data_IF_926500450618
#
_entry.id   IF_926500450618
#
_cell.length_a   1.000
_cell.length_b   1.000
_cell.length_c   1.000
_cell.angle_alpha   90.00
_cell.angle_beta   90.00
_cell.angle_gamma   90.00
#
_symmetry.space_group_name_H-M   'P 1'
#
loop_
_entity.id
_entity.type
_entity.pdbx_description
1 polymer ?
#
# COMPACT_ATOMS: atom_id res chain seq x y z
N UNK A 1 13.39 -4.27 16.76
CA UNK A 1 12.72 -4.79 17.87
C UNK A 1 12.05 -6.07 16.84
N UNK A 2 11.80 -5.79 15.60
CA UNK A 2 11.90 -7.39 14.94
C UNK A 2 13.07 -7.71 14.84
N UNK A 3 14.20 -7.46 14.93
CA UNK A 3 15.69 -7.93 14.28
C UNK A 3 15.87 -8.48 15.51
N UNK A 4 15.62 -8.33 16.70
CA UNK A 4 15.36 -9.74 18.10
C UNK A 4 15.09 -10.56 17.86
N UNK A 5 13.75 -10.81 17.70
CA UNK A 5 12.92 -12.12 17.36
C UNK A 5 13.00 -12.90 15.72
N UNK A 6 13.70 -11.98 14.87
CA UNK A 6 14.56 -12.16 13.79
C UNK A 6 16.13 -12.37 13.59
N UNK A 7 16.58 -13.92 14.20
CA UNK A 7 17.86 -13.28 13.99
C UNK A 7 18.42 -13.63 12.60
N UNK A 8 17.93 -13.93 11.37
CA UNK A 8 18.11 -13.43 10.19
C UNK A 8 17.67 -12.91 9.45
N UNK A 9 18.89 -11.85 8.99
CA UNK A 9 19.10 -10.45 7.95
C UNK A 9 18.41 -10.83 7.00
N UNK A 10 18.94 -12.16 6.06
CA UNK A 10 18.17 -12.60 5.49
C UNK A 10 16.83 -12.46 4.76
N UNK A 11 16.57 -13.63 5.89
CA UNK A 11 15.06 -13.40 6.27
C UNK A 11 14.24 -12.31 6.37
N UNK A 12 15.10 -11.57 6.93
CA UNK A 12 14.27 -9.91 7.09
C UNK A 12 14.11 -9.34 5.98
N UNK A 13 14.99 -9.45 5.77
CA UNK A 13 15.22 -8.88 3.96
C UNK A 13 14.11 -9.50 3.22
N UNK A 14 14.09 -10.61 2.90
CA UNK A 14 13.26 -11.42 2.27
C UNK A 14 11.71 -11.18 2.72
N UNK A 15 11.30 -11.29 4.08
CA UNK A 15 9.94 -10.83 4.24
C UNK A 15 9.55 -9.14 4.00
N UNK A 16 10.16 -8.63 3.98
CA UNK A 16 10.49 -6.97 3.69
C UNK A 16 9.83 -6.81 2.46
N UNK A 17 10.58 -7.94 1.47
CA UNK A 17 10.82 -7.64 0.00
C UNK A 17 9.36 -8.40 -0.25
N UNK A 18 9.32 -9.26 -0.11
CA UNK A 18 8.08 -10.01 -0.58
C UNK A 18 6.33 -9.57 0.35
N UNK A 19 6.59 -9.39 1.17
CA UNK A 19 5.57 -9.06 2.16
C UNK A 19 4.73 -7.78 2.41
N UNK A 20 5.93 -6.54 2.23
CA UNK A 20 5.70 -5.36 1.78
C UNK A 20 4.40 -4.76 0.89
N UNK A 21 5.07 -5.64 -0.38
CA UNK A 21 4.35 -5.31 -1.68
C UNK A 21 4.53 -6.77 -1.94
N UNK A 22 3.00 -7.46 -2.17
CA UNK A 22 2.47 -9.06 -2.55
C UNK A 22 2.54 -9.21 -4.24
N UNK A 23 2.93 -7.91 -4.79
CA UNK A 23 3.15 -7.92 -6.47
C UNK A 23 4.36 -8.01 -6.62
N UNK A 24 5.55 -8.01 -5.77
CA UNK A 24 6.46 -8.03 -5.96
C UNK A 24 7.15 -9.84 -6.38
N UNK A 25 7.59 -10.07 -7.35
CA UNK A 25 8.16 -10.95 -7.73
C UNK A 25 9.87 -11.04 -7.59
N UNK A 26 10.54 -11.87 -7.21
CA UNK A 26 11.90 -12.19 -7.60
C UNK A 26 12.40 -13.59 -8.01
N UNK A 27 13.82 -13.62 -8.11
CA UNK A 27 14.63 -14.66 -8.42
C UNK A 27 15.86 -14.64 -8.10
N UNK A 28 16.44 -16.16 -7.70
CA UNK A 28 17.24 -16.47 -6.53
C UNK A 28 18.58 -14.70 -6.68
N UNK A 29 19.40 -15.26 -8.36
CA UNK A 29 20.68 -14.69 -8.71
C UNK A 29 19.98 -12.86 -8.71
N UNK A 30 18.67 -12.67 -8.82
CA UNK A 30 18.35 -10.99 -8.50
C UNK A 30 18.09 -10.67 -6.93
N UNK A 31 17.74 -11.52 -6.40
CA UNK A 31 17.97 -11.23 -5.01
C UNK A 31 19.44 -11.28 -4.07
N UNK A 32 20.23 -11.88 -5.02
CA UNK A 32 21.83 -11.70 -4.96
C UNK A 32 22.39 -10.71 -4.83
N UNK A 33 22.38 -10.30 -5.79
CA UNK A 33 22.67 -8.36 -6.36
C UNK A 33 22.32 -7.73 -6.05
N UNK A 34 20.80 -7.93 -5.34
CA UNK A 34 20.06 -6.99 -5.25
C UNK A 34 20.31 -6.62 -3.06
N UNK A 35 20.87 -7.96 -2.43
CA UNK A 35 20.87 -8.11 -0.76
C UNK A 35 22.48 -7.77 -0.26
N UNK A 36 23.19 -8.58 -1.22
CA UNK A 36 24.62 -8.46 -1.25
C UNK A 36 25.06 -9.39 -0.24
N UNK A 37 24.45 -10.86 -0.39
CA UNK A 37 24.41 -12.16 0.36
C UNK A 37 24.50 -13.02 -0.06
N UNK A 38 25.34 -13.78 0.42
CA UNK A 38 25.79 -15.49 -0.59
C UNK A 38 24.33 -16.00 -0.79
N UNK A 39 24.58 -16.39 -2.68
CA UNK A 39 23.44 -17.05 -2.64
C UNK A 39 23.08 -18.53 -1.91
N UNK A 40 23.70 -19.14 -1.57
CA UNK A 40 23.30 -20.64 -0.46
C UNK A 40 22.45 -19.63 0.76
N UNK A 41 23.22 -18.26 1.04
CA UNK A 41 21.66 -18.30 2.25
C UNK A 41 20.34 -17.90 1.99
N UNK A 42 20.36 -16.93 0.78
CA UNK A 42 19.14 -16.68 0.18
C UNK A 42 18.21 -17.84 0.05
N UNK A 43 18.72 -19.01 -0.84
CA UNK A 43 18.10 -20.18 -0.75
C UNK A 43 17.79 -20.64 0.13
N UNK A 44 18.54 -21.09 0.89
CA UNK A 44 18.13 -21.54 2.26
C UNK A 44 16.85 -20.69 2.87
N UNK A 45 16.67 -19.74 3.06
CA UNK A 45 15.32 -19.22 3.70
C UNK A 45 14.49 -18.99 2.28
N UNK A 46 14.35 -19.00 1.00
CA UNK A 46 13.64 -18.84 0.17
C UNK A 46 12.64 -20.09 -0.05
N UNK A 47 13.17 -21.50 0.39
CA UNK A 47 13.34 -22.58 0.72
C UNK A 47 12.77 -23.12 1.64
N UNK A 48 13.09 -22.19 2.53
CA UNK A 48 12.13 -22.37 4.11
C UNK A 48 10.51 -21.44 4.00
N UNK A 49 10.89 -20.60 3.38
CA UNK A 49 9.08 -20.10 2.74
C UNK A 49 8.66 -20.29 2.18
N UNK A 50 8.73 -21.03 0.88
CA UNK A 50 8.22 -22.14 -0.07
C UNK A 50 7.92 -23.03 0.92
N UNK A 51 8.60 -23.68 1.60
CA UNK A 51 8.00 -25.18 2.66
C UNK A 51 6.97 -24.71 3.16
N UNK A 52 7.22 -23.45 3.95
CA UNK A 52 5.95 -22.93 4.81
C UNK A 52 4.81 -22.80 4.60
N UNK A 53 4.60 -22.52 2.69
CA UNK A 53 3.90 -22.07 2.12
C UNK A 53 3.58 -20.51 1.96
N UNK A 54 4.56 -19.72 2.32
CA UNK A 54 4.76 -18.39 2.59
C UNK A 54 5.11 -17.68 1.85
N UNK A 55 5.97 -18.75 0.71
CA UNK A 55 5.95 -18.22 -0.87
C UNK A 55 5.63 -19.03 -1.49
N UNK A 56 5.05 -18.77 -2.67
CA UNK A 56 4.73 -19.18 -4.16
C UNK A 56 5.95 -19.97 -5.15
N UNK A 57 6.35 -20.32 -5.67
CA UNK A 57 7.63 -20.48 -6.65
C UNK A 57 6.80 -21.09 -7.96
N UNK A 58 6.96 -20.40 -9.18
CA UNK A 58 6.91 -21.18 -10.13
C UNK A 58 8.29 -20.95 -11.35
N UNK A 59 8.40 -21.44 -12.15
CA UNK A 59 9.52 -21.91 -13.17
C UNK A 59 8.91 -20.69 -14.48
N UNK A 60 9.61 -19.75 -14.66
CA UNK A 60 10.09 -19.21 -15.92
C UNK A 60 11.08 -18.83 -17.09
N UNK A 61 11.26 -19.94 -17.80
CA UNK A 61 12.23 -20.30 -18.49
C UNK A 61 13.39 -20.66 -17.23
N UNK A 62 14.37 -20.80 -17.38
CA UNK A 62 15.47 -21.08 -16.64
C UNK A 62 15.72 -20.60 -15.07
N UNK A 63 14.45 -19.80 -14.71
CA UNK A 63 14.34 -19.17 -13.64
C UNK A 63 13.52 -19.35 -12.64
N UNK A 64 13.74 -20.42 -11.48
CA UNK A 64 13.01 -20.22 -10.47
C UNK A 64 12.32 -18.60 -9.67
N UNK A 65 10.73 -18.17 -9.80
CA UNK A 65 9.88 -17.30 -9.47
C UNK A 65 10.07 -17.05 -8.61
N UNK A 66 9.65 -16.42 -7.38
CA UNK A 66 9.05 -16.61 -5.94
C UNK A 66 8.16 -15.13 -6.10
N UNK A 67 7.28 -15.30 -5.44
CA UNK A 67 5.97 -14.40 -5.00
C UNK A 67 5.48 -14.95 -3.77
N UNK A 68 5.17 -13.35 -3.06
CA UNK A 68 3.97 -14.29 -1.56
C UNK A 68 2.90 -14.63 -2.05
N UNK A 69 2.48 -15.57 -0.76
CA UNK A 69 1.29 -16.47 -0.76
C UNK A 69 0.30 -15.23 -0.17
N UNK A 70 -0.66 -14.38 -1.12
CA UNK A 70 -1.50 -13.86 -0.28
C UNK A 70 -2.73 -14.50 -0.03
N UNK A 71 -2.87 -15.40 0.04
CA UNK A 71 -3.80 -16.82 0.42
C UNK A 71 -3.64 -17.04 1.89
N UNK A 72 -2.44 -16.77 2.47
CA UNK A 72 -1.45 -17.84 3.44
C UNK A 72 -2.28 -17.30 4.72
N UNK A 73 -2.75 -18.11 5.72
CA UNK A 73 -3.12 -17.14 6.76
C UNK A 73 -2.57 -16.41 7.45
N UNK A 74 -1.82 -16.14 7.62
CA UNK A 74 -0.59 -15.93 8.53
C UNK A 74 0.21 -14.58 7.50
N UNK A 75 -0.48 -14.24 6.36
CA UNK A 75 0.22 -12.95 5.56
C UNK A 75 -0.45 -11.75 5.74
N UNK A 76 -1.39 -11.60 6.79
CA UNK A 76 -1.67 -10.14 6.76
C UNK A 76 -1.09 -9.71 8.34
N UNK A 77 -0.53 -10.33 9.50
CA UNK A 77 -0.38 -10.49 10.63
C UNK A 77 1.30 -10.21 10.40
N UNK A 78 2.05 -11.15 9.25
CA UNK A 78 3.53 -10.59 9.05
C UNK A 78 2.92 -9.20 8.08
N UNK A 79 2.50 -8.86 7.36
CA UNK A 79 2.61 -7.45 7.00
C UNK A 79 1.89 -6.72 7.57
N UNK A 80 1.43 -6.80 8.56
CA UNK A 80 1.06 -5.66 9.68
C UNK A 80 2.28 -5.83 10.33
N UNK A 81 3.33 -6.68 10.91
CA UNK A 81 4.34 -6.64 12.10
C UNK A 81 5.33 -5.99 11.15
N UNK A 82 5.41 -6.05 9.48
CA UNK A 82 6.81 -5.57 9.26
C UNK A 82 6.16 -3.82 8.81
N UNK A 83 4.86 -3.70 8.59
CA UNK A 83 4.38 -2.12 8.61
C UNK A 83 4.47 -1.28 9.96
N UNK A 84 4.45 -2.19 11.40
CA UNK A 84 4.89 -1.55 12.36
C UNK A 84 6.26 -1.74 12.59
N UNK A 85 6.99 -2.31 12.41
CA UNK A 85 8.56 -2.46 12.49
C UNK A 85 9.23 -1.34 11.26
N UNK A 86 8.61 -0.99 10.26
CA UNK A 86 9.14 0.20 9.40
C UNK A 86 8.49 1.58 9.87
N UNK A 87 8.11 1.70 10.60
CA UNK A 87 6.69 3.12 11.22
C UNK A 87 6.16 3.31 10.39
N UNK A 88 5.71 2.88 9.41
CA UNK A 88 4.91 3.45 8.48
C UNK A 88 3.16 3.35 9.13
N UNK A 89 3.17 2.88 10.10
CA UNK A 89 1.57 2.92 11.06
C UNK A 89 1.70 4.17 11.40
N UNK A 90 3.03 4.76 11.86
CA UNK A 90 3.26 5.64 12.65
C UNK A 90 3.02 7.28 11.72
N UNK A 91 3.71 7.08 10.67
CA UNK A 91 3.26 7.95 9.25
C UNK A 91 2.13 8.09 9.12
N UNK A 92 0.96 7.43 8.91
CA UNK A 92 0.14 7.30 8.82
C UNK A 92 -1.04 7.42 9.06
N UNK A 93 -0.98 7.68 10.91
CA UNK A 93 -1.73 7.83 11.65
C UNK A 93 -1.04 9.82 12.34
N UNK A 94 0.22 10.01 12.10
CA UNK A 94 0.57 11.39 12.19
C UNK A 94 0.03 12.33 10.92
N UNK A 95 0.35 11.48 9.72
CA UNK A 95 -0.74 11.99 8.62
C UNK A 95 -1.91 12.39 9.02
N UNK A 96 -2.29 11.01 9.19
CA UNK A 96 -3.94 11.38 8.96
C UNK A 96 -4.24 12.45 10.50
N UNK A 97 -3.67 12.32 11.36
CA UNK A 97 -4.00 13.50 12.99
C UNK A 97 -3.42 15.15 12.22
N UNK A 98 -2.91 15.14 11.27
CA UNK A 98 -2.57 16.46 10.63
C UNK A 98 -3.43 17.28 9.88
N UNK A 99 -4.02 15.56 9.23
CA UNK A 99 -4.79 16.22 8.00
C UNK A 99 -6.39 16.37 8.30
N UNK A 100 -6.91 15.93 9.55
CA UNK A 100 -7.92 15.82 10.53
C UNK A 100 -8.78 14.87 10.60
N UNK A 101 -10.04 15.18 10.63
CA UNK A 101 -11.32 13.98 10.94
C UNK A 101 -11.51 13.74 9.54
N UNK A 102 -11.01 13.17 8.76
CA UNK A 102 -11.57 11.98 6.90
C UNK A 102 -12.95 11.40 7.76
N UNK A 103 -13.59 11.54 7.39
CA UNK A 103 -14.89 9.87 7.68
C UNK A 103 -14.67 9.36 6.31
N UNK A 104 -14.74 9.73 5.10
CA UNK A 104 -14.63 9.37 3.53
C UNK A 104 -14.03 9.87 2.39
N UNK A 105 -13.11 8.77 1.35
CA UNK A 105 -12.74 9.35 0.41
C UNK A 105 -13.58 8.58 -0.64
N UNK A 106 -13.65 9.23 -1.67
CA UNK A 106 -14.45 8.90 -3.05
C UNK A 106 -13.01 9.64 -4.44
N UNK A 107 -13.36 8.55 -5.04
CA UNK A 107 -12.89 8.73 -6.53
C UNK A 107 -14.43 9.40 -7.06
N UNK A 108 -14.26 9.82 -7.84
CA UNK A 108 -15.44 10.67 -8.88
C UNK A 108 -14.85 10.84 -10.37
N UNK A 109 -15.53 11.00 -11.38
CA UNK A 109 -14.95 11.65 -12.73
C UNK A 109 -14.58 10.41 -13.25
N UNK A 110 -14.05 10.96 -14.38
CA UNK A 110 -13.31 9.04 -15.53
C UNK A 110 -12.84 7.75 -14.55
N UNK A 111 -11.59 8.02 -13.39
CA UNK A 111 -11.52 7.17 -13.00
C UNK A 111 -12.60 6.08 -11.76
N UNK A 112 -13.90 6.73 -11.71
CA UNK A 112 -14.99 6.12 -11.21
C UNK A 112 -15.51 5.49 -12.03
N UNK A 113 -15.45 5.96 -13.60
CA UNK A 113 -15.85 4.85 -14.44
C UNK A 113 -15.05 4.13 -15.08
N UNK A 114 -14.13 3.46 -14.52
CA UNK A 114 -12.94 2.99 -15.24
C UNK A 114 -12.45 3.57 -16.14
N UNK A 115 -12.17 4.72 -16.67
CA UNK A 115 -11.61 5.19 -17.30
C UNK A 115 -10.22 5.98 -17.26
N UNK A 116 -9.28 6.08 -17.94
CA UNK A 116 -7.93 6.91 -17.75
C UNK A 116 -8.23 7.95 -17.98
N UNK A 117 -7.53 8.69 -17.38
CA UNK A 117 -7.88 10.36 -17.31
C UNK A 117 -6.72 10.93 -16.68
N UNK A 118 -5.77 12.14 -17.46
CA UNK A 118 -5.10 12.91 -16.38
C UNK A 118 -5.13 13.57 -15.47
N UNK A 119 -6.00 13.99 -14.68
CA UNK A 119 -6.86 14.54 -13.85
C UNK A 119 -7.82 12.99 -12.71
N UNK A 120 -7.38 12.99 -11.57
CA UNK A 120 -7.70 12.18 -10.92
C UNK A 120 -8.89 13.14 -9.83
N UNK A 121 -9.94 13.19 -9.40
CA UNK A 121 -11.10 13.72 -9.08
C UNK A 121 -11.27 12.98 -7.72
N UNK A 122 -11.15 14.45 -6.32
CA UNK A 122 -11.39 13.14 -5.29
C UNK A 122 -13.05 13.94 -4.60
N UNK A 123 -13.24 13.46 -4.16
CA UNK A 123 -14.68 14.00 -3.12
C UNK A 123 -14.22 13.80 -1.95
N UNK A 124 -13.37 14.73 -0.65
CA UNK A 124 -12.78 14.35 0.63
C UNK A 124 -14.17 14.94 1.39
N UNK A 125 -15.08 13.88 2.47
CA UNK A 125 -15.79 14.29 3.32
C UNK A 125 -14.84 14.21 4.84
N UNK A 126 -15.00 15.57 5.52
CA UNK A 126 -14.37 15.60 6.30
C UNK A 126 -15.30 16.34 7.39
N UNK A 127 -14.85 16.71 9.02
CA UNK A 127 -15.77 17.79 9.75
C UNK A 127 -14.51 18.56 9.33
N UNK A 128 -13.15 18.52 10.26
CA UNK A 128 -12.67 19.17 10.02
C UNK A 128 -11.04 18.69 9.44
N UNK A 129 -10.84 19.50 8.70
CA UNK A 129 -9.59 19.53 7.65
C UNK A 129 -8.33 20.64 7.55
N UNK A 130 -7.08 20.19 8.10
CA UNK A 130 -6.26 21.00 7.64
C UNK A 130 -5.96 21.45 6.39
N UNK A 131 -6.57 22.32 5.41
CA UNK A 131 -6.48 22.74 3.93
C UNK A 131 -5.00 22.90 3.58
N UNK A 132 -4.13 23.65 4.10
CA UNK A 132 -2.93 23.66 4.45
C UNK A 132 -1.89 22.47 3.90
N UNK A 133 -2.07 21.91 4.95
CA UNK A 133 -1.72 20.47 4.84
C UNK A 133 -2.20 19.71 3.51
N UNK A 134 -3.14 19.73 3.67
CA UNK A 134 -3.84 18.96 2.37
C UNK A 134 -3.27 19.45 1.14
N UNK A 135 -2.84 20.68 0.82
CA UNK A 135 -2.35 21.29 -0.47
C UNK A 135 -0.89 20.52 -0.58
N UNK A 136 0.01 20.94 0.49
CA UNK A 136 1.02 20.17 0.26
C UNK A 136 1.15 18.83 0.36
N UNK A 137 0.29 18.10 0.85
CA UNK A 137 0.10 16.77 0.56
C UNK A 137 -0.14 16.23 -0.71
N UNK A 138 -1.00 17.02 -1.59
CA UNK A 138 -1.42 16.95 -3.05
C UNK A 138 0.07 17.16 -3.64
N UNK A 139 0.51 18.36 -3.33
CA UNK A 139 1.49 19.23 -4.26
C UNK A 139 2.57 17.96 -4.60
N UNK A 140 2.94 17.53 -3.07
CA UNK A 140 4.09 16.61 -3.60
C UNK A 140 3.60 15.02 -3.83
N UNK A 141 2.06 14.72 -3.88
CA UNK A 141 1.38 13.14 -4.31
C UNK A 141 1.64 13.57 -5.79
N UNK A 142 1.05 14.58 -6.31
CA UNK A 142 1.14 15.03 -7.88
C UNK A 142 2.89 14.61 -8.46
N UNK A 143 3.51 15.19 -8.00
CA UNK A 143 4.83 14.76 -8.43
C UNK A 143 5.53 13.53 -8.26
N UNK A 144 4.78 12.79 -7.71
CA UNK A 144 5.66 11.15 -7.76
C UNK A 144 4.50 10.33 -8.63
N UNK A 145 3.00 10.72 -8.54
CA UNK A 145 1.97 9.52 -9.60
C UNK A 145 2.01 10.33 -11.14
N UNK A 146 2.24 11.77 -11.27
CA UNK A 146 2.24 12.21 -12.77
C UNK A 146 0.62 12.51 -13.45
N UNK A 147 0.03 12.68 -12.08
CA UNK A 147 -1.09 12.92 -12.60
C UNK A 147 -2.05 13.60 -11.49
N UNK A 148 -2.46 14.72 -12.38
CA UNK A 148 -3.13 16.50 -11.76
C UNK A 148 -4.00 15.49 -10.65
N UNK A 149 -4.28 16.30 -9.19
CA UNK A 149 -5.17 16.09 -8.15
C UNK A 149 -6.58 16.98 -8.02
N UNK A 150 -7.77 16.97 -8.60
CA UNK A 150 -8.76 18.23 -8.30
C UNK A 150 -9.50 17.01 -6.94
N UNK A 151 -9.87 18.31 -6.39
CA UNK A 151 -10.51 17.98 -5.02
C UNK A 151 -11.78 18.58 -4.54
N UNK A 152 -12.97 18.12 -3.80
CA UNK A 152 -14.12 18.75 -3.16
C UNK A 152 -13.82 18.28 -1.57
N UNK A 153 -13.89 19.26 -1.10
CA UNK A 153 -13.96 19.01 0.66
C UNK A 153 -15.60 19.36 0.83
N UNK A 154 -16.22 18.33 1.44
CA UNK A 154 -18.20 18.40 1.56
C UNK A 154 -18.01 17.55 3.23
N UNK A 155 -19.02 18.24 3.98
CA UNK A 155 -18.96 17.84 5.52
C UNK A 155 -20.21 16.49 5.02
N UNK A 156 -21.16 15.80 6.15
CA UNK A 156 -21.97 14.77 5.70
C UNK A 156 -23.11 15.00 5.65
N UNK A 157 -23.47 16.44 6.20
CA UNK A 157 -24.96 17.01 5.02
C UNK A 157 -24.52 17.91 4.16
N UNK A 158 -23.55 17.68 3.32
CA UNK A 158 -23.29 18.19 1.64
C UNK A 158 -23.03 17.57 1.20
N UNK A 159 -22.53 16.51 2.00
CA UNK A 159 -22.31 15.12 0.90
C UNK A 159 -23.72 14.40 0.26
N UNK A 160 -24.66 14.31 1.33
CA UNK A 160 -26.38 14.23 1.33
C UNK A 160 -26.51 14.96 0.14
N UNK A 161 -26.65 16.32 -0.07
CA UNK A 161 -27.15 17.13 -1.15
C UNK A 161 -27.09 17.43 -2.26
N UNK A 162 -25.13 16.97 -2.17
CA UNK A 162 -24.09 16.02 -3.58
C UNK A 162 -24.73 15.58 -4.28
N UNK A 163 -25.26 14.16 -3.57
CA UNK A 163 -25.71 12.96 -3.92
C UNK A 163 -26.62 13.03 -4.88
N UNK A 164 -27.82 14.05 -4.67
CA UNK A 164 -28.91 14.10 -4.94
C UNK A 164 -29.08 15.02 -6.30
N UNK A 165 -28.08 15.95 -6.59
CA UNK A 165 -27.94 16.46 -6.84
C UNK A 165 -26.77 16.04 -8.69
N UNK A 166 -25.99 15.14 -7.90
CA UNK A 166 -25.58 14.25 -8.70
C UNK A 166 -25.19 12.97 -8.91
N UNK A 167 -25.95 12.45 -10.25
CA UNK A 167 -25.85 10.90 -10.53
C UNK A 167 -24.50 10.24 -10.45
N UNK A 168 -23.38 10.70 -10.91
CA UNK A 168 -22.46 10.21 -11.38
C UNK A 168 -21.81 8.52 -10.55
N UNK A 169 -20.99 7.95 -11.12
CA UNK A 169 -20.52 6.88 -10.37
C UNK A 169 -19.54 7.11 -9.03
N UNK A 170 -19.16 7.27 -8.13
CA UNK A 170 -18.40 7.32 -7.02
C UNK A 170 -17.73 5.95 -6.93
N UNK A 171 -16.42 5.77 -6.57
CA UNK A 171 -15.74 4.77 -6.15
C UNK A 171 -15.30 4.78 -4.51
N UNK A 172 -15.69 4.22 -3.57
CA UNK A 172 -15.06 4.17 -2.19
C UNK A 172 -14.43 4.19 -2.64
N UNK A 173 -12.67 5.00 -1.67
CA UNK A 173 -11.25 4.24 -1.59
C UNK A 173 -10.48 4.65 -0.29
N UNK A 174 -11.09 5.42 0.69
CA UNK A 174 -11.05 5.09 2.23
C UNK A 174 -12.61 5.31 3.23
N UNK A 175 -12.78 4.76 4.15
CA UNK A 175 -13.60 5.05 5.09
C UNK A 175 -13.37 4.63 6.40
N UNK A 176 -13.40 5.64 7.42
CA UNK A 176 -12.68 5.89 8.38
C UNK A 176 -13.40 4.24 9.32
N UNK A 177 -13.03 3.32 9.44
CA UNK A 177 -13.50 2.35 10.97
C UNK A 177 -13.68 3.09 11.85
N UNK A 178 -15.38 2.70 12.05
CA UNK A 178 -15.79 3.27 13.69
C UNK A 178 -15.92 1.95 14.50
#
# INVERSE_FOLDING_TARGET
MIDTLISSKTRLKLLLKFFLNSKTTAYLRGLECEFGESTNAIRLELNRFEEAGLLEAHSSGNKKIYQANTKHPIFPDIQNILKKYIGIDQIIEKVITRLGDINKVYVIGDFANGKDSKVIDLLIVAQQLNRTFLSELIEKTESLIHHKISYIILNETELADYKQKHAGNRLVIYTKDT
#
